data_IF_304310249638
#
_entry.id   IF_304310249638
#
_cell.length_a   1.000
_cell.length_b   1.000
_cell.length_c   1.000
_cell.angle_alpha   90.00
_cell.angle_beta   90.00
_cell.angle_gamma   90.00
#
_symmetry.space_group_name_H-M   'P 1'
#
loop_
_entity.id
_entity.type
_entity.pdbx_description
1 polymer ?
#
# COMPACT_ATOMS: atom_id res chain seq x y z
N UNK A 1 -29.03 4.55 12.66
CA UNK A 1 -28.78 5.83 12.56
C UNK A 1 -27.81 5.54 11.71
N UNK A 2 -27.61 7.08 11.08
CA UNK A 2 -27.23 6.91 9.42
C UNK A 2 -25.17 6.36 9.14
N UNK A 3 -25.47 5.76 7.74
CA UNK A 3 -24.00 5.88 7.46
C UNK A 3 -22.45 6.30 7.79
N UNK A 4 -22.08 6.25 8.74
CA UNK A 4 -20.75 6.68 9.09
C UNK A 4 -19.64 5.71 8.48
N UNK A 5 -19.89 4.96 7.69
CA UNK A 5 -19.11 4.17 7.23
C UNK A 5 -18.51 4.85 5.58
N UNK A 6 -18.95 5.38 4.82
CA UNK A 6 -19.19 5.73 3.85
C UNK A 6 -17.71 6.28 3.36
N UNK A 7 -18.00 7.71 4.40
CA UNK A 7 -16.89 9.02 4.29
C UNK A 7 -15.63 8.22 5.16
N UNK A 8 -15.30 7.26 5.78
CA UNK A 8 -13.95 6.74 5.67
C UNK A 8 -13.09 5.70 5.16
N UNK A 9 -14.37 5.49 4.10
CA UNK A 9 -13.98 4.15 2.73
C UNK A 9 -13.55 5.01 1.54
N UNK A 10 -14.44 6.27 1.08
CA UNK A 10 -13.52 7.33 0.19
C UNK A 10 -12.25 7.65 0.50
N UNK A 11 -12.06 8.26 1.85
CA UNK A 11 -10.78 8.20 2.46
C UNK A 11 -9.68 7.41 1.79
N UNK A 12 -10.00 6.37 1.64
CA UNK A 12 -8.77 5.08 1.78
C UNK A 12 -8.72 5.09 0.32
N UNK A 13 -9.60 5.15 -0.41
CA UNK A 13 -9.87 5.01 -2.10
C UNK A 13 -8.78 6.12 -2.62
N UNK A 14 -9.13 7.81 -1.74
CA UNK A 14 -8.32 8.46 -2.38
C UNK A 14 -6.68 8.36 -1.46
N UNK A 15 -6.34 8.10 -1.20
CA UNK A 15 -4.93 7.82 -0.90
C UNK A 15 -4.70 6.33 -1.22
N UNK A 16 -5.51 5.41 -1.45
CA UNK A 16 -4.62 3.91 -2.19
C UNK A 16 -4.87 4.85 -3.77
N UNK A 17 -5.58 5.40 -4.26
CA UNK A 17 -5.16 6.10 -6.04
C UNK A 17 -3.66 6.73 -5.96
N UNK A 18 -4.10 7.91 -4.52
CA UNK A 18 -2.38 8.95 -4.76
C UNK A 18 -1.00 8.06 -4.91
N UNK A 19 -1.38 7.05 -3.91
CA UNK A 19 -0.44 5.73 -3.49
C UNK A 19 0.44 4.99 -4.73
N UNK A 20 -1.54 4.49 -5.18
CA UNK A 20 -0.87 3.60 -6.30
C UNK A 20 -0.09 4.83 -7.73
N UNK A 21 -0.30 6.06 -7.70
CA UNK A 21 0.41 6.87 -8.46
C UNK A 21 1.51 7.11 -8.22
N UNK A 22 2.28 7.56 -7.12
CA UNK A 22 2.97 7.87 -6.77
C UNK A 22 4.07 6.17 -6.64
N UNK A 23 3.16 4.96 -6.84
CA UNK A 23 4.06 4.18 -7.11
C UNK A 23 4.61 3.97 -8.64
N UNK A 24 3.40 3.99 -9.51
CA UNK A 24 3.56 3.86 -10.58
C UNK A 24 4.60 5.02 -11.19
N UNK A 25 4.54 6.20 -10.46
CA UNK A 25 5.92 7.37 -10.93
C UNK A 25 7.34 6.38 -10.54
N UNK A 26 7.20 5.53 -9.53
CA UNK A 26 8.54 5.05 -9.07
C UNK A 26 9.47 3.67 -10.38
N UNK A 27 8.54 3.66 -11.31
CA UNK A 27 8.48 2.73 -12.26
C UNK A 27 9.01 3.34 -13.57
N UNK A 28 9.43 4.70 -13.47
CA UNK A 28 9.57 5.24 -14.39
C UNK A 28 8.66 5.12 -15.96
N UNK A 29 9.29 5.01 -17.04
CA UNK A 29 8.50 4.30 -18.05
C UNK A 29 8.22 2.74 -18.04
N UNK A 30 8.43 2.40 -17.11
CA UNK A 30 7.92 1.27 -17.15
C UNK A 30 6.54 0.88 -16.06
N UNK A 31 5.69 2.07 -16.22
CA UNK A 31 4.41 2.25 -15.56
C UNK A 31 3.88 0.94 -15.33
N UNK A 32 2.79 1.15 -14.64
CA UNK A 32 1.66 -0.13 -14.66
C UNK A 32 1.06 -0.08 -15.02
N UNK A 33 0.19 -1.19 -15.74
CA UNK A 33 -0.90 -1.34 -16.10
C UNK A 33 -2.41 -1.10 -15.88
N UNK A 34 -2.95 -0.85 -16.50
CA UNK A 34 -4.52 -0.16 -15.76
C UNK A 34 -5.05 -1.54 -14.70
N UNK A 35 -4.39 -3.16 -15.20
CA UNK A 35 -5.19 -3.86 -14.01
C UNK A 35 -4.01 -4.32 -12.89
N UNK A 36 -3.13 -3.93 -13.18
CA UNK A 36 -1.62 -3.68 -12.34
C UNK A 36 -2.16 -2.42 -11.20
N UNK A 37 -2.77 -1.68 -11.49
CA UNK A 37 -2.88 0.07 -11.17
C UNK A 37 -4.21 -0.86 -10.28
N UNK A 38 -5.18 -1.20 -10.54
CA UNK A 38 -6.38 -1.92 -10.24
C UNK A 38 -6.14 -2.49 -8.96
N UNK A 39 -5.34 -3.62 -8.67
CA UNK A 39 -4.57 -4.87 -7.81
C UNK A 39 -4.22 -3.78 -7.18
N UNK A 40 -3.13 -3.29 -7.32
CA UNK A 40 -2.04 -2.40 -6.24
C UNK A 40 -3.17 -1.69 -5.69
N UNK A 41 -3.94 -1.15 -5.99
CA UNK A 41 -4.46 -0.17 -5.54
C UNK A 41 -5.10 -0.57 -4.70
N UNK A 42 -6.32 -1.84 -4.42
CA UNK A 42 -6.90 -2.46 -3.55
C UNK A 42 -5.83 -3.40 -2.75
N UNK A 43 -4.67 -3.39 -2.93
CA UNK A 43 -3.58 -3.54 -1.72
C UNK A 43 -2.98 -2.83 -0.65
N UNK A 44 -2.82 -1.13 -1.37
CA UNK A 44 -3.11 -0.21 -0.53
C UNK A 44 -4.19 0.64 0.36
N UNK A 45 -5.86 0.05 -0.31
CA UNK A 45 -6.97 0.24 0.10
C UNK A 45 -6.69 -0.98 1.59
N UNK A 46 -6.75 -2.50 1.83
CA UNK A 46 -6.25 -3.26 2.85
C UNK A 46 -5.21 -3.27 3.56
N UNK A 47 -4.04 -2.57 3.11
CA UNK A 47 -2.93 -2.01 4.02
C UNK A 47 -3.33 -0.99 5.15
N UNK A 48 -4.03 0.14 4.54
CA UNK A 48 -4.68 0.97 4.94
C UNK A 48 -5.71 0.67 6.44
N UNK A 49 -6.70 -0.45 6.05
CA UNK A 49 -7.77 -0.60 6.53
C UNK A 49 -6.68 -1.34 8.11
N UNK A 50 -5.85 -2.16 8.08
CA UNK A 50 -4.63 -2.91 8.58
C UNK A 50 -4.10 -2.08 9.59
N UNK A 51 -3.66 -1.45 9.34
CA UNK A 51 -2.95 -0.23 9.59
C UNK A 51 -3.58 0.76 10.89
N UNK A 52 -4.91 1.22 10.37
CA UNK A 52 -6.00 1.56 11.33
C UNK A 52 -6.55 0.72 12.10
N UNK A 53 -6.91 -0.80 11.93
CA UNK A 53 -7.16 -1.46 12.96
C UNK A 53 -5.72 -1.99 14.23
N UNK A 54 -5.25 -1.70 13.59
CA UNK A 54 -3.76 -2.27 14.35
C UNK A 54 -3.21 -0.61 15.57
N UNK A 55 -3.95 0.49 14.92
CA UNK A 55 -3.59 1.75 15.40
C UNK A 55 -5.08 1.97 16.39
N UNK A 56 -6.18 1.47 16.47
CA UNK A 56 -7.21 0.68 17.25
C UNK A 56 -6.75 -0.31 18.39
N UNK A 57 -5.96 -0.78 18.08
CA UNK A 57 -6.10 -2.12 18.91
C UNK A 57 -5.18 -1.68 20.22
N UNK A 58 -6.05 -1.90 21.44
CA UNK A 58 -5.47 -1.27 22.45
C UNK A 58 -4.68 -2.86 23.69
N UNK A 59 -4.03 -1.65 24.33
CA UNK A 59 -2.87 -2.81 24.88
C UNK A 59 -1.74 -3.06 24.25
N UNK A 60 -1.36 -2.48 23.40
CA UNK A 60 -0.39 -3.14 22.64
C UNK A 60 0.97 -2.29 23.26
N UNK A 61 2.05 -2.47 23.56
CA UNK A 61 3.10 -1.22 23.62
C UNK A 61 3.76 -0.50 22.15
N UNK A 62 4.08 0.32 22.77
CA UNK A 62 4.74 0.61 21.31
C UNK A 62 5.85 0.06 20.70
N UNK A 63 6.59 -0.43 21.05
CA UNK A 63 7.18 -1.94 20.40
C UNK A 63 6.55 -2.68 19.60
N UNK A 64 5.24 -3.70 20.50
CA UNK A 64 4.80 -4.04 19.79
C UNK A 64 4.01 -3.98 18.37
N UNK A 65 3.65 -2.70 18.51
CA UNK A 65 2.91 -1.53 17.74
C UNK A 65 3.82 -1.16 16.03
N UNK A 66 4.87 -0.99 16.33
CA UNK A 66 5.94 -1.44 15.60
C UNK A 66 5.92 -1.93 14.98
N UNK A 67 6.90 -3.14 15.50
CA UNK A 67 6.98 -4.61 15.31
C UNK A 67 5.63 -4.77 14.18
N UNK A 68 4.72 -5.15 14.62
CA UNK A 68 3.07 -5.31 13.99
C UNK A 68 3.19 -4.22 12.49
N UNK A 69 3.56 -2.86 12.55
CA UNK A 69 3.61 -2.08 11.76
C UNK A 69 4.58 -2.52 10.43
N UNK A 70 5.57 -3.00 11.01
CA UNK A 70 6.65 -3.44 9.88
C UNK A 70 6.39 -4.64 9.47
N UNK A 71 5.51 -5.88 9.86
CA UNK A 71 4.80 -7.23 9.25
C UNK A 71 4.08 -6.30 8.37
N UNK A 72 3.09 -5.03 8.54
CA UNK A 72 2.03 -5.30 7.79
C UNK A 72 2.88 -4.31 6.40
N UNK A 73 3.55 -3.51 6.49
CA UNK A 73 4.10 -2.97 5.37
C UNK A 73 5.07 -4.40 4.70
N UNK A 74 5.62 -5.33 5.26
CA UNK A 74 6.37 -6.55 5.20
C UNK A 74 5.56 -7.29 3.86
N UNK A 75 4.70 -7.56 4.35
CA UNK A 75 3.21 -8.57 3.91
C UNK A 75 3.17 -7.91 2.15
N UNK A 76 2.54 -6.32 2.60
CA UNK A 76 1.63 -6.17 1.67
C UNK A 76 3.23 -5.31 0.35
N UNK A 77 4.10 -5.32 1.05
CA UNK A 77 5.00 -5.15 0.29
C UNK A 77 5.39 -6.13 -0.63
N UNK A 78 5.53 -7.81 -0.51
CA UNK A 78 5.54 -9.18 -1.01
C UNK A 78 4.96 -8.88 -2.33
N UNK A 79 3.35 -8.93 -1.44
CA UNK A 79 2.07 -8.90 -2.51
C UNK A 79 2.13 -7.69 -3.74
N UNK A 80 2.27 -6.67 -3.65
CA UNK A 80 3.08 -5.51 -4.68
C UNK A 80 3.72 -6.37 -5.84
N UNK A 81 5.05 -6.51 -4.95
CA UNK A 81 5.92 -7.19 -5.60
C UNK A 81 5.65 -8.49 -6.24
N UNK A 82 4.79 -9.53 -6.39
CA UNK A 82 4.27 -10.54 -6.93
C UNK A 82 3.61 -9.79 -8.49
N UNK A 83 2.81 -8.87 -7.99
CA UNK A 83 2.28 -8.11 -9.43
C UNK A 83 2.96 -7.18 -10.46
N UNK A 84 4.19 -7.35 -10.25
CA UNK A 84 5.08 -6.67 -11.14
C UNK A 84 5.71 -7.32 -11.86
N UNK A 85 5.95 -6.82 -13.28
CA UNK A 85 6.75 -7.75 -14.03
C UNK A 85 7.96 -7.80 -14.51
N UNK A 86 9.04 -9.05 -14.53
CA UNK A 86 10.72 -8.62 -14.20
C UNK A 86 10.66 -7.22 -14.69
N UNK A 87 10.74 -6.35 -15.50
CA UNK A 87 11.08 -4.94 -15.77
C UNK A 87 10.84 -3.76 -14.68
N UNK A 88 9.96 -4.45 -14.22
CA UNK A 88 9.09 -3.05 -13.44
C UNK A 88 9.80 -3.49 -11.98
N UNK A 89 10.14 -4.54 -12.10
CA UNK A 89 10.72 -4.72 -10.73
C UNK A 89 12.23 -4.44 -10.85
N UNK A 90 12.97 -4.53 -11.68
CA UNK A 90 14.12 -3.94 -11.70
C UNK A 90 14.20 -2.32 -11.68
N UNK A 91 13.27 -1.55 -12.93
CA UNK A 91 12.95 -0.26 -12.56
C UNK A 91 12.99 0.13 -11.14
N UNK A 92 11.78 -0.25 -10.36
CA UNK A 92 11.73 -0.15 -8.96
C UNK A 92 13.23 -0.85 -7.87
N UNK A 93 14.25 -1.61 -8.24
CA UNK A 93 14.96 -1.79 -7.84
C UNK A 93 16.09 -0.61 -7.91
N UNK A 94 16.48 -0.01 -9.42
CA UNK A 94 16.95 1.06 -9.77
C UNK A 94 16.74 2.29 -8.64
N UNK A 95 15.30 2.49 -8.84
CA UNK A 95 14.84 3.94 -8.12
C UNK A 95 15.08 3.82 -6.66
N UNK A 96 14.85 2.42 -6.06
CA UNK A 96 15.28 2.01 -4.70
C UNK A 96 16.78 2.38 -4.37
N UNK A 97 18.20 1.93 -5.50
CA UNK A 97 19.40 1.83 -5.44
C UNK A 97 20.05 3.68 -5.49
N UNK A 98 18.92 4.31 -6.09
CA UNK A 98 19.81 6.43 -6.00
C UNK A 98 19.06 6.94 -5.15
N UNK A 99 18.15 6.18 -4.25
CA UNK A 99 17.51 7.33 -3.29
C UNK A 99 18.09 7.25 -1.87
#
# INVERSE_FOLDING_TARGET
MIAFNGFAQEKFEAKATELTKQFSEKLGEQKLSSEQENQIQQLFIEKLKDLKKLKKEEGLSEEAQATKTKEIHKEYSKKIHEILTKEQKKALKEYNANK
#
